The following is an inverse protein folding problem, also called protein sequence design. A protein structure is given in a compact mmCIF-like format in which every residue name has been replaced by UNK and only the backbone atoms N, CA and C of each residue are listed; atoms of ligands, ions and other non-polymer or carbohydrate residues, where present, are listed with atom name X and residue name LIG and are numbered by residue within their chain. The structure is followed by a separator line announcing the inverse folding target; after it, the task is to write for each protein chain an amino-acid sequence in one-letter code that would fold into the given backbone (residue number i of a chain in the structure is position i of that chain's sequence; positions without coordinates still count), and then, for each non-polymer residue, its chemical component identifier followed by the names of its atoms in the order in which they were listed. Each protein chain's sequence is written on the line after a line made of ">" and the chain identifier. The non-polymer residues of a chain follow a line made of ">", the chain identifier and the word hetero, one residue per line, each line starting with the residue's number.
data_IF_416133236164
#
_entry.id   IF_416133236164
#
_cell.length_a   1.000
_cell.length_b   1.000
_cell.length_c   1.000
_cell.angle_alpha   90.00
_cell.angle_beta   90.00
_cell.angle_gamma   90.00
#
_symmetry.space_group_name_H-M   'P 1'
#
loop_
_entity.id
_entity.type
_entity.pdbx_description
1 polymer ?
#
# COMPACT_ATOMS: atom_id res chain seq x y z
N UNK A 1 -8.02 6.61 -5.15
CA UNK A 1 -8.01 5.32 -6.01
C UNK A 1 -6.32 5.16 -6.43
N UNK A 2 -6.38 5.13 -8.01
CA UNK A 2 -5.14 4.84 -8.56
C UNK A 2 -4.38 6.14 -8.51
N UNK A 3 -3.28 6.45 -8.03
CA UNK A 3 -2.83 7.89 -7.90
C UNK A 3 -2.62 8.19 -6.42
N UNK A 4 -3.19 7.49 -5.92
CA UNK A 4 -3.17 7.81 -4.20
C UNK A 4 -1.88 7.27 -3.50
N UNK A 5 -1.42 8.06 -2.75
CA UNK A 5 -0.35 7.77 -1.83
C UNK A 5 -0.57 6.56 -0.51
N UNK A 6 -0.15 6.21 -0.22
CA UNK A 6 -0.35 5.30 0.53
C UNK A 6 1.09 4.83 1.89
N UNK A 7 0.80 4.52 2.54
CA UNK A 7 2.20 4.25 3.69
C UNK A 7 1.55 2.54 4.18
N UNK A 8 3.07 1.48 4.22
CA UNK A 8 2.42 0.33 4.77
C UNK A 8 2.97 0.87 6.36
N UNK A 9 2.02 0.05 7.39
CA UNK A 9 2.20 0.43 8.47
C UNK A 9 2.83 -0.82 8.85
N UNK A 10 3.53 -1.95 8.10
CA UNK A 10 4.13 -3.47 8.58
C UNK A 10 5.02 -3.83 7.90
N UNK A 11 6.36 -4.21 7.86
CA UNK A 11 6.58 -5.49 7.03
C UNK A 11 6.33 -6.31 6.67
N UNK A 12 6.68 -6.57 5.01
CA UNK A 12 6.10 -7.98 4.79
C UNK A 12 7.01 -8.60 4.34
N UNK A 13 7.60 -10.06 4.61
CA UNK A 13 9.10 -10.27 4.12
C UNK A 13 9.16 -11.11 2.19
N UNK A 14 7.71 -11.76 2.18
CA UNK A 14 7.68 -12.57 1.14
C UNK A 14 7.35 -11.27 -0.21
N UNK A 15 6.64 -10.44 0.02
CA UNK A 15 6.65 -9.00 -0.75
C UNK A 15 7.52 -8.04 -0.60
N UNK A 16 8.59 -8.30 0.44
CA UNK A 16 9.87 -7.74 0.74
C UNK A 16 9.53 -5.91 0.26
N UNK A 17 8.51 -5.41 1.41
CA UNK A 17 7.99 -4.25 2.39
C UNK A 17 8.55 -3.94 3.46
N UNK A 18 8.88 -2.75 3.83
CA UNK A 18 9.68 -2.22 5.15
C UNK A 18 8.15 -1.61 5.61
N UNK A 19 8.18 -1.71 7.13
CA UNK A 19 7.02 -0.67 7.82
C UNK A 19 7.69 0.73 7.46
N UNK A 20 6.67 1.64 7.74
CA UNK A 20 7.16 2.91 6.73
C UNK A 20 7.63 3.48 5.55
N UNK A 21 7.15 2.17 4.68
CA UNK A 21 7.77 2.50 3.23
C UNK A 21 6.29 2.79 2.31
N UNK A 22 6.87 4.22 1.78
CA UNK A 22 5.77 4.72 1.01
C UNK A 22 5.58 4.33 -0.50
N UNK A 23 4.11 4.45 -1.58
CA UNK A 23 3.75 3.33 -2.12
C UNK A 23 2.57 4.51 -3.21
N UNK A 24 2.69 4.54 -4.05
CA UNK A 24 1.05 4.91 -4.99
C UNK A 24 0.70 3.77 -5.58
N UNK A 25 -0.63 4.08 -5.44
CA UNK A 25 -1.52 2.87 -5.96
C UNK A 25 -1.18 2.85 -7.50
N UNK A 26 -0.82 2.22 -8.43
CA UNK A 26 -0.67 2.09 -9.57
C UNK A 26 -2.31 1.53 -10.62
N UNK A 27 -2.83 0.47 -10.17
CA UNK A 27 -4.08 0.16 -10.34
C UNK A 27 -4.84 -0.38 -8.75
N UNK A 28 -6.22 -0.34 -8.98
CA UNK A 28 -7.25 -0.74 -7.94
C UNK A 28 -8.14 -1.60 -8.35
N UNK A 29 -8.18 -2.82 -8.19
CA UNK A 29 -9.32 -3.76 -8.41
C UNK A 29 -10.31 -4.38 -7.57
N UNK A 30 -11.17 -4.86 -7.76
CA UNK A 30 -11.94 -6.21 -6.84
C UNK A 30 -11.55 -6.96 -5.82
N UNK A 31 -10.41 -7.32 -5.88
CA UNK A 31 -9.94 -8.29 -5.20
C UNK A 31 -8.12 -8.11 -4.37
N UNK A 32 -7.54 -6.98 -5.68
CA UNK A 32 -6.14 -6.99 -5.19
C UNK A 32 -5.96 -5.26 -5.74
N UNK A 33 -4.97 -4.91 -5.27
CA UNK A 33 -4.12 -3.76 -5.34
C UNK A 33 -2.85 -3.55 -5.71
N UNK A 34 -2.66 -2.81 -6.83
CA UNK A 34 -0.95 -2.93 -7.00
C UNK A 34 -0.35 -1.66 -6.50
N UNK A 35 0.72 -1.53 -6.02
CA UNK A 35 1.30 -0.39 -5.65
C UNK A 35 2.55 -0.09 -6.43
N UNK A 36 3.35 1.07 -6.62
CA UNK A 36 5.06 1.18 -6.71
C UNK A 36 5.12 2.10 -5.93
N UNK A 37 6.58 1.55 -4.99
CA UNK A 37 6.87 1.90 -4.21
C UNK A 37 8.35 3.24 -4.45
N UNK A 38 8.44 4.02 -3.43
CA UNK A 38 9.19 4.98 -4.09
C UNK A 38 10.81 4.56 -4.43
N UNK A 39 11.24 3.56 -4.40
CA UNK A 39 12.14 2.76 -4.47
C UNK A 39 11.78 2.13 -6.09
N UNK A 40 10.87 2.36 -6.55
CA UNK A 40 10.61 1.86 -7.65
C UNK A 40 10.03 0.64 -7.84
N UNK A 41 10.00 -0.59 -7.08
CA UNK A 41 9.26 -1.83 -7.03
C UNK A 41 7.94 -1.71 -7.17
N UNK A 42 7.26 -2.50 -7.73
CA UNK A 42 5.80 -2.93 -7.87
C UNK A 42 5.76 -4.18 -6.41
N UNK A 43 4.51 -3.71 -6.26
CA UNK A 43 3.72 -4.58 -5.34
C UNK A 43 2.86 -5.03 -5.59
N UNK A 44 2.16 -6.18 -5.49
CA UNK A 44 0.61 -6.72 -5.90
C UNK A 44 -0.03 -6.79 -4.17
N UNK A 45 -0.83 -6.75 -3.58
CA UNK A 45 -1.59 -7.21 -2.61
C UNK A 45 -3.31 -7.09 -2.50
N UNK A 46 -3.68 -8.11 -1.36
CA UNK A 46 -5.06 -7.97 -1.57
C UNK A 46 -6.30 -7.44 -0.94
N UNK A 47 -6.88 -6.63 -1.88
CA UNK A 47 -7.95 -5.84 -1.26
C UNK A 47 -8.74 -5.75 -0.06
N UNK A 48 -8.90 -7.51 -0.02
CA UNK A 48 -10.02 -7.31 1.03
C UNK A 48 -8.98 -7.61 2.37
N UNK A 49 -8.24 -7.92 2.26
CA UNK A 49 -7.11 -7.87 3.46
C UNK A 49 -6.47 -7.59 3.95
N UNK A 50 -6.45 -5.93 3.22
CA UNK A 50 -5.34 -4.67 3.51
C UNK A 50 -5.23 -4.20 5.26
N UNK A 51 -6.75 -4.40 5.59
CA UNK A 51 -6.72 -3.28 6.78
C UNK A 51 -7.35 -4.66 8.01
N UNK A 52 -7.21 -5.64 7.73
CA UNK A 52 -7.82 -6.52 8.47
C UNK A 52 -6.26 -7.69 9.16
N UNK A 53 -5.80 -6.63 10.06
CA UNK A 53 -4.74 -7.19 11.14
C UNK A 53 -3.99 -8.43 10.53
N UNK A 54 -3.66 -9.23 9.39
CA UNK A 54 -3.89 -10.38 9.27
C UNK A 54 -2.46 -10.56 8.43
N UNK A 55 -2.12 -9.63 7.52
CA UNK A 55 -1.19 -9.92 6.59
C UNK A 55 -0.33 -8.72 6.25
N UNK A 56 -1.24 -7.41 6.20
CA UNK A 56 -0.87 -6.33 5.07
C UNK A 56 -1.71 -5.07 6.22
N UNK A 57 -1.09 -3.59 6.41
CA UNK A 57 -1.97 -3.11 7.28
C UNK A 57 -0.98 -1.63 5.91
N UNK A 58 -1.82 -0.91 5.76
CA UNK A 58 -2.27 -0.03 4.71
C UNK A 58 -2.94 1.36 5.45
N UNK A 59 -2.08 2.46 4.93
CA UNK A 59 -2.85 3.90 5.28
C UNK A 59 -2.72 4.58 4.23
N UNK A 60 -3.82 4.88 4.01
CA UNK A 60 -4.06 5.93 2.67
C UNK A 60 -4.33 7.54 3.14
N UNK A 61 -3.00 8.24 2.75
CA UNK A 61 -2.85 9.61 3.05
C UNK A 61 -3.25 10.45 2.03
N UNK A 62 -4.41 11.25 2.70
CA UNK A 62 -5.42 12.07 2.30
C UNK A 62 -4.61 13.33 2.21
N UNK A 63 -5.06 14.42 1.25
CA UNK A 63 -4.04 14.89 0.69
C UNK A 63 -4.82 16.77 1.89
N UNK A 64 -5.57 16.36 2.50
CA UNK A 64 -6.30 16.91 4.03
C UNK A 64 -5.16 17.06 4.80
N UNK A 65 -4.32 16.06 5.44
CA UNK A 65 -3.26 15.44 5.61
C UNK A 65 -2.21 16.41 6.06
N UNK A 66 -2.18 16.95 5.25
CA UNK A 66 -0.35 17.68 4.29
C UNK A 66 -0.52 19.17 5.20
N UNK A 67 -1.45 19.46 5.82
CA UNK A 67 -1.64 21.24 5.93
C UNK A 67 -1.62 21.27 7.75
#
# INVERSE_FOLDING_TARGET
>A
MAGDRIVFQKSDKDLQIQNSEFATLTSVNKNKFVAKTDAGKEVSFDSVKYNLNMVMQVLFIRPRELL
#
